data_IF_888955862719
#
_entry.id   IF_888955862719
#
_cell.length_a   1.000
_cell.length_b   1.000
_cell.length_c   1.000
_cell.angle_alpha   90.00
_cell.angle_beta   90.00
_cell.angle_gamma   90.00
#
_symmetry.space_group_name_H-M   'P 1'
#
loop_
_entity.id
_entity.type
_entity.pdbx_description
1 polymer ?
#
# COMPACT_ATOMS: atom_id res chain seq x y z
N UNK A 1 -12.09 -26.21 21.07
CA UNK A 1 -11.73 -25.79 22.52
C UNK A 1 -10.42 -25.01 22.03
N UNK A 2 -8.93 -25.34 21.49
CA UNK A 2 -7.86 -24.41 20.91
C UNK A 2 -8.31 -23.35 20.47
N UNK A 3 -9.54 -23.08 19.12
CA UNK A 3 -9.87 -21.94 18.30
C UNK A 3 -10.76 -21.12 19.33
N UNK A 4 -11.36 -21.44 20.35
CA UNK A 4 -12.00 -20.21 21.13
C UNK A 4 -10.87 -19.76 22.17
N UNK A 5 -9.74 -20.70 22.78
CA UNK A 5 -8.77 -20.19 23.68
C UNK A 5 -7.63 -18.89 22.63
N UNK A 6 -8.00 -19.20 21.16
CA UNK A 6 -6.89 -18.33 19.91
C UNK A 6 -8.00 -17.08 20.17
N UNK A 7 -8.82 -17.22 20.22
CA UNK A 7 -10.16 -15.87 19.86
C UNK A 7 -9.87 -15.11 21.28
N UNK A 8 -10.32 -15.82 22.38
CA UNK A 8 -9.86 -15.14 23.83
C UNK A 8 -8.37 -14.48 24.05
N UNK A 9 -7.43 -14.83 23.09
CA UNK A 9 -6.05 -14.39 23.76
C UNK A 9 -6.37 -13.18 22.12
N UNK A 10 -6.62 -13.00 21.49
CA UNK A 10 -6.66 -12.00 20.40
C UNK A 10 -7.29 -11.01 21.19
N UNK A 11 -8.99 -11.09 22.12
CA UNK A 11 -9.56 -10.76 22.47
C UNK A 11 -8.93 -9.55 23.54
N UNK A 12 -8.28 -10.45 24.42
CA UNK A 12 -7.04 -9.80 25.40
C UNK A 12 -6.61 -8.48 24.65
N UNK A 13 -5.92 -8.87 23.70
CA UNK A 13 -4.57 -8.04 23.02
C UNK A 13 -5.53 -6.85 22.68
N UNK A 14 -6.46 -7.09 22.12
CA UNK A 14 -6.99 -5.79 20.85
C UNK A 14 -8.44 -5.03 21.43
N UNK A 15 -9.12 -6.03 22.05
CA UNK A 15 -10.27 -5.84 22.55
C UNK A 15 -11.35 -6.13 21.89
N UNK A 16 -12.39 -6.61 22.78
CA UNK A 16 -13.64 -7.59 21.72
C UNK A 16 -14.33 -6.72 20.29
N UNK A 17 -14.19 -5.61 20.69
CA UNK A 17 -14.67 -4.80 19.39
C UNK A 17 -14.13 -5.07 18.72
N UNK A 18 -12.65 -5.49 18.49
CA UNK A 18 -11.42 -5.69 17.50
C UNK A 18 -11.43 -6.89 16.93
N UNK A 19 -12.21 -8.10 17.05
CA UNK A 19 -11.76 -9.19 16.98
C UNK A 19 -13.47 -9.51 16.10
N UNK A 20 -13.44 -9.80 14.99
CA UNK A 20 -14.53 -10.34 14.49
C UNK A 20 -14.15 -11.49 14.18
N UNK A 21 -15.29 -12.49 14.20
CA UNK A 21 -15.72 -13.95 14.03
C UNK A 21 -16.62 -14.00 13.12
N UNK A 22 -18.07 -13.70 13.53
CA UNK A 22 -19.18 -14.18 12.79
C UNK A 22 -19.02 -13.72 11.04
N UNK A 23 -19.70 -14.79 10.56
CA UNK A 23 -19.57 -15.01 9.32
C UNK A 23 -20.40 -13.83 8.28
N UNK A 24 -21.34 -12.99 8.97
CA UNK A 24 -22.01 -11.78 7.90
C UNK A 24 -20.75 -10.74 8.21
N UNK A 25 -20.16 -10.51 9.61
CA UNK A 25 -19.60 -9.30 9.77
C UNK A 25 -18.07 -9.47 9.04
N UNK A 26 -17.55 -11.12 8.91
CA UNK A 26 -16.45 -10.79 8.04
C UNK A 26 -16.50 -11.06 6.67
N UNK A 27 -17.59 -10.67 6.25
CA UNK A 27 -17.48 -10.95 4.84
C UNK A 27 -16.65 -10.40 3.60
N UNK A 28 -16.96 -8.57 3.99
CA UNK A 28 -16.28 -7.90 3.89
C UNK A 28 -14.86 -7.92 3.64
N UNK A 29 -14.36 -8.11 4.71
CA UNK A 29 -12.72 -8.57 4.75
C UNK A 29 -12.00 -9.95 4.44
N UNK A 30 -13.21 -11.36 4.03
CA UNK A 30 -13.03 -11.91 3.57
C UNK A 30 -13.17 -12.01 2.17
N UNK A 31 -13.48 -11.17 1.47
CA UNK A 31 -13.74 -11.15 -0.22
C UNK A 31 -12.35 -10.09 -1.00
N UNK A 32 -11.54 -10.41 -1.74
CA UNK A 32 -10.92 -9.43 -2.68
C UNK A 32 -11.56 -7.93 -3.21
N UNK A 33 -10.84 -7.32 -4.09
CA UNK A 33 -11.75 -6.02 -3.93
C UNK A 33 -12.73 -6.32 -5.40
N UNK A 34 -12.06 -6.89 -6.23
CA UNK A 34 -13.52 -7.39 -7.53
C UNK A 34 -13.71 -8.49 -7.46
N UNK A 35 -13.02 -9.84 -6.93
CA UNK A 35 -13.20 -11.31 -7.50
C UNK A 35 -12.54 -11.78 -6.15
N UNK A 36 -12.56 -13.18 -5.76
CA UNK A 36 -11.77 -14.41 -4.84
C UNK A 36 -12.89 -13.80 -3.81
N UNK A 37 -13.15 -14.85 -2.74
CA UNK A 37 -13.75 -15.01 -1.39
C UNK A 37 -12.54 -16.07 -0.55
N UNK A 38 -12.65 -15.77 0.58
CA UNK A 38 -12.23 -17.32 1.35
C UNK A 38 -13.06 -17.00 2.75
N UNK A 39 -12.19 -18.24 3.45
CA UNK A 39 -12.65 -18.83 5.30
C UNK A 39 -11.72 -18.39 5.97
N UNK A 40 -11.94 -17.56 6.95
CA UNK A 40 -11.02 -17.16 8.34
C UNK A 40 -11.88 -17.35 9.66
N UNK A 41 -11.42 -17.91 10.32
CA UNK A 41 -11.09 -18.16 11.96
C UNK A 41 -11.80 -16.59 12.40
N UNK A 42 -11.24 -15.59 12.15
CA UNK A 42 -11.27 -14.38 12.65
C UNK A 42 -10.66 -13.38 11.69
N UNK A 43 -11.18 -12.17 11.87
CA UNK A 43 -10.43 -10.91 11.49
C UNK A 43 -10.09 -9.70 12.32
N UNK A 44 -8.95 -9.82 12.77
CA UNK A 44 -8.39 -8.82 14.02
C UNK A 44 -7.98 -7.25 13.68
N UNK A 45 -8.29 -6.32 14.27
CA UNK A 45 -7.63 -4.53 13.90
C UNK A 45 -6.94 -4.12 15.03
N UNK A 46 -5.56 -4.67 15.40
CA UNK A 46 -4.91 -3.96 16.04
C UNK A 46 -5.04 -2.48 15.54
N UNK A 47 -4.71 -1.63 16.64
CA UNK A 47 -4.65 -0.20 16.73
C UNK A 47 -3.62 0.33 17.09
N UNK A 48 -2.59 -0.24 17.54
CA UNK A 48 -0.93 -0.26 18.00
C UNK A 48 0.07 -1.41 17.24
N UNK A 49 1.35 -0.98 16.75
CA UNK A 49 2.47 -2.00 16.61
C UNK A 49 2.32 -2.82 17.70
N UNK A 50 2.54 -2.83 19.15
CA UNK A 50 2.51 -3.62 19.78
C UNK A 50 1.79 -4.80 19.59
N UNK A 51 0.08 -3.92 19.62
CA UNK A 51 -0.98 -5.08 19.84
C UNK A 51 -0.63 -6.11 18.11
N UNK A 52 -0.14 -5.23 17.01
CA UNK A 52 -0.42 -6.01 16.10
C UNK A 52 1.30 -7.12 16.07
N UNK A 53 2.30 -6.90 17.11
CA UNK A 53 3.40 -7.92 17.40
C UNK A 53 2.62 -8.83 17.95
N UNK A 54 1.78 -8.72 19.12
CA UNK A 54 1.27 -9.63 20.07
C UNK A 54 0.28 -10.42 19.32
N UNK A 55 -0.01 -10.03 18.49
CA UNK A 55 -1.32 -10.48 17.42
C UNK A 55 -0.73 -11.51 16.40
N UNK A 56 0.61 -11.34 15.82
CA UNK A 56 1.12 -12.44 14.89
C UNK A 56 1.90 -12.96 15.61
N UNK A 57 2.50 -12.74 16.97
CA UNK A 57 2.69 -13.63 18.03
C UNK A 57 2.32 -15.14 18.33
N UNK A 58 0.69 -14.35 18.31
CA UNK A 58 -0.26 -15.60 18.76
C UNK A 58 -0.57 -16.07 17.70
N UNK A 59 -0.50 -16.27 16.22
CA UNK A 59 -0.68 -16.77 15.74
C UNK A 59 0.29 -17.67 14.90
N UNK A 60 1.45 -17.16 15.67
CA UNK A 60 2.97 -18.04 14.81
C UNK A 60 2.57 -19.14 16.07
N UNK A 61 2.74 -18.86 17.29
CA UNK A 61 2.62 -19.55 18.62
C UNK A 61 1.08 -21.20 18.23
N UNK A 62 0.33 -20.28 17.29
CA UNK A 62 -0.61 -21.59 17.29
C UNK A 62 -0.35 -21.99 16.05
N UNK A 63 0.35 -21.81 15.27
CA UNK A 63 0.47 -22.51 13.99
C UNK A 63 -0.66 -22.04 12.69
N UNK A 64 -0.68 -20.46 12.84
CA UNK A 64 -2.29 -19.73 11.69
C UNK A 64 -1.55 -19.62 10.67
N UNK A 65 -2.21 -19.47 9.78
CA UNK A 65 -2.41 -19.08 8.29
C UNK A 65 -2.54 -17.27 8.71
N UNK A 66 -1.21 -16.69 8.64
CA UNK A 66 -1.50 -15.08 8.46
C UNK A 66 -2.03 -14.30 7.54
N UNK A 67 -2.63 -13.76 7.18
CA UNK A 67 -3.12 -12.63 5.76
C UNK A 67 -2.93 -11.42 6.28
N UNK A 68 -2.55 -10.81 6.05
CA UNK A 68 -1.75 -9.32 6.55
C UNK A 68 -3.13 -8.49 5.20
N UNK A 69 -3.71 -7.62 5.82
CA UNK A 69 -4.42 -7.12 5.19
C UNK A 69 -4.27 -5.76 5.38
N UNK A 70 -4.60 -4.51 4.85
CA UNK A 70 -4.59 -3.04 4.37
C UNK A 70 -6.36 -2.62 3.96
N UNK A 71 -6.35 -1.34 2.43
CA UNK A 71 -7.50 -1.17 2.51
C UNK A 71 -7.86 -2.03 1.53
N UNK A 72 -7.50 -3.11 1.24
CA UNK A 72 -7.83 -4.18 0.00
C UNK A 72 -7.89 -4.08 -1.11
N UNK A 73 -7.25 -2.47 -1.57
CA UNK A 73 -7.29 -2.30 -3.03
C UNK A 73 -6.48 -2.74 -3.95
N UNK A 74 -5.59 -4.39 -4.03
CA UNK A 74 -4.96 -4.80 -4.80
C UNK A 74 -6.20 -5.27 -5.20
N UNK A 75 -5.92 -5.63 -7.37
CA UNK A 75 -6.59 -6.47 -7.59
C UNK A 75 -5.90 -8.09 -8.04
N UNK A 76 -5.01 -8.16 -7.10
CA UNK A 76 -4.41 -9.84 -7.19
C UNK A 76 -4.63 -10.42 -6.00
N UNK A 77 -5.64 -10.21 -5.36
CA UNK A 77 -6.69 -11.05 -4.32
C UNK A 77 -5.47 -11.44 -2.87
N UNK A 78 -3.92 -11.13 -2.68
CA UNK A 78 -3.30 -11.10 -1.79
C UNK A 78 -3.52 -10.98 -0.38
N UNK A 79 -4.57 -10.27 -0.43
CA UNK A 79 -5.21 -9.57 0.55
C UNK A 79 -6.27 -10.05 1.55
N UNK A 80 -6.47 -11.35 0.84
CA UNK A 80 -7.90 -11.91 0.91
C UNK A 80 -7.67 -12.89 0.89
N UNK A 81 -8.61 -13.82 1.93
CA UNK A 81 -8.63 -15.31 1.48
C UNK A 81 -9.02 -16.30 0.38
N UNK A 82 -8.71 -17.35 -0.01
CA UNK A 82 -8.92 -17.88 -1.23
C UNK A 82 -9.70 -19.69 -1.08
N UNK A 83 -11.11 -19.66 -0.89
CA UNK A 83 -11.34 -20.54 -1.12
C UNK A 83 -11.49 -20.86 0.60
N UNK A 84 -11.90 -22.46 1.41
CA UNK A 84 -12.04 -23.09 2.06
C UNK A 84 -10.91 -24.36 2.57
N UNK A 85 -10.27 -24.64 1.95
CA UNK A 85 -9.58 -25.97 1.83
C UNK A 85 -8.16 -25.66 2.33
N UNK A 86 -7.89 -24.72 2.97
CA UNK A 86 -6.73 -24.16 4.12
C UNK A 86 -6.43 -25.34 4.78
N UNK A 87 -5.35 -25.96 5.38
CA UNK A 87 -4.91 -26.90 6.12
C UNK A 87 -4.45 -26.59 7.50
N UNK A 88 -4.99 -24.97 7.66
CA UNK A 88 -4.75 -24.58 9.01
C UNK A 88 -5.83 -23.56 9.10
N UNK A 89 -6.07 -22.87 10.43
CA UNK A 89 -7.13 -21.36 10.68
C UNK A 89 -5.96 -20.36 10.42
N UNK A 90 -7.06 -19.76 9.40
CA UNK A 90 -6.66 -18.77 8.64
C UNK A 90 -7.09 -17.61 9.61
N UNK A 91 -5.85 -16.64 9.40
CA UNK A 91 -6.01 -14.97 10.79
C UNK A 91 -6.11 -13.91 9.92
N UNK A 92 -7.09 -13.22 9.33
CA UNK A 92 -6.99 -12.02 8.65
C UNK A 92 -6.29 -10.29 9.71
N UNK A 93 -5.59 -10.17 9.50
CA UNK A 93 -5.13 -8.96 10.37
C UNK A 93 -5.37 -7.53 9.54
N UNK A 94 -6.03 -7.25 9.95
CA UNK A 94 -6.20 -5.69 9.31
C UNK A 94 -5.29 -4.54 9.84
N UNK A 95 -4.79 -4.16 9.37
CA UNK A 95 -3.57 -3.04 9.88
C UNK A 95 -4.38 -1.47 9.46
N UNK A 96 -5.38 -1.08 8.75
CA UNK A 96 -5.89 -0.06 9.12
C UNK A 96 -5.98 0.67 9.91
N UNK A 97 -5.98 0.79 11.22
CA UNK A 97 -6.47 1.57 12.50
C UNK A 97 -4.75 2.52 12.61
N UNK A 98 -3.45 2.02 12.45
CA UNK A 98 -2.91 2.65 12.37
C UNK A 98 -2.37 3.49 11.33
N UNK A 99 -2.53 4.89 11.62
CA UNK A 99 -2.54 6.08 10.23
C UNK A 99 -1.18 7.14 10.20
N UNK A 100 -1.05 7.06 11.42
CA UNK A 100 0.36 8.01 11.78
C UNK A 100 1.30 7.94 10.44
N UNK A 101 1.66 9.06 10.26
CA UNK A 101 3.24 9.88 9.42
C UNK A 101 3.69 10.53 10.01
N UNK A 102 4.60 10.74 10.09
CA UNK A 102 6.06 11.68 10.58
C UNK A 102 7.02 11.97 9.52
N UNK A 103 6.80 12.97 9.39
CA UNK A 103 7.80 13.85 8.69
C UNK A 103 9.04 13.97 8.87
N UNK A 104 10.25 13.45 8.30
CA UNK A 104 11.21 14.27 8.79
C UNK A 104 12.35 14.80 7.46
N UNK A 105 13.38 15.21 8.05
CA UNK A 105 14.30 16.66 7.45
C UNK A 105 13.72 17.12 6.38
N UNK A 106 12.88 18.51 7.12
CA UNK A 106 11.50 18.93 6.82
C UNK A 106 10.74 18.51 5.33
N UNK A 107 10.19 17.21 5.58
CA UNK A 107 9.52 16.28 4.84
C UNK A 107 10.18 15.80 3.25
N UNK A 108 11.55 15.53 3.53
CA UNK A 108 12.09 15.00 2.59
C UNK A 108 11.88 13.56 2.50
N UNK A 109 11.83 12.93 3.82
CA UNK A 109 11.39 11.67 4.15
C UNK A 109 10.18 11.76 4.68
N UNK A 110 9.57 10.45 5.28
CA UNK A 110 7.90 10.20 6.03
C UNK A 110 8.42 8.70 6.58
N UNK A 111 8.50 8.36 7.77
CA UNK A 111 7.90 7.37 8.01
C UNK A 111 6.24 7.23 8.17
N UNK A 112 6.11 5.88 8.04
CA UNK A 112 4.46 5.86 7.38
C UNK A 112 4.38 4.61 8.59
N UNK A 113 3.54 4.81 9.45
CA UNK A 113 2.57 3.57 10.06
C UNK A 113 1.47 2.62 9.06
N UNK A 114 1.48 1.26 9.32
CA UNK A 114 0.69 -0.15 8.48
C UNK A 114 -0.39 0.72 7.87
N UNK A 115 -1.11 1.25 8.23
CA UNK A 115 -2.44 1.97 7.53
C UNK A 115 -2.32 3.70 7.45
N UNK A 116 -1.16 4.12 7.32
CA UNK A 116 -1.24 5.35 6.67
C UNK A 116 -1.43 4.99 4.96
N UNK A 117 -2.23 6.08 4.81
CA UNK A 117 -3.10 6.32 3.10
C UNK A 117 -1.59 7.06 2.57
N UNK A 118 -1.64 6.64 1.21
CA UNK A 118 -1.04 7.72 0.10
C UNK A 118 -2.13 8.90 0.45
N UNK A 119 -3.34 8.82 0.01
CA UNK A 119 -4.10 10.29 0.12
C UNK A 119 -3.63 11.25 1.54
N UNK A 120 -3.38 10.38 2.60
CA UNK A 120 -3.10 11.18 3.98
C UNK A 120 -1.46 11.75 3.80
N UNK A 121 -0.77 10.57 2.88
CA UNK A 121 0.38 10.98 2.98
C UNK A 121 0.70 12.42 1.86
N UNK A 122 0.01 12.24 0.92
CA UNK A 122 -0.31 13.48 0.05
C UNK A 122 -0.41 14.58 0.48
N UNK A 123 -1.39 14.85 1.45
CA UNK A 123 -2.05 16.07 2.52
C UNK A 123 -0.63 16.22 2.83
N UNK A 124 -0.73 15.72 4.24
CA UNK A 124 1.14 15.92 4.93
C UNK A 124 2.02 16.74 4.11
N UNK A 125 2.51 16.09 3.13
CA UNK A 125 3.63 16.48 1.81
C UNK A 125 2.87 17.82 1.24
N UNK A 126 1.91 18.05 1.52
CA UNK A 126 1.65 19.43 0.54
C UNK A 126 1.65 20.55 1.23
N UNK A 127 1.74 20.14 2.64
CA UNK A 127 2.09 21.55 3.58
C UNK A 127 3.10 21.70 3.82
N UNK A 128 4.01 21.27 3.16
CA UNK A 128 5.59 21.54 3.25
C UNK A 128 6.08 21.24 1.81
N UNK A 129 5.14 21.58 0.51
CA UNK A 129 5.28 21.68 -0.50
C UNK A 129 6.27 20.57 -1.17
N UNK A 130 5.84 19.61 -1.13
CA UNK A 130 6.54 17.97 -1.08
C UNK A 130 5.00 17.30 -1.77
N UNK A 131 5.74 16.21 -2.42
CA UNK A 131 4.97 15.26 -3.12
C UNK A 131 5.07 13.54 -3.28
N UNK A 132 4.40 12.63 -2.95
CA UNK A 132 4.08 11.45 -2.39
C UNK A 132 5.36 10.53 -3.30
N UNK A 133 6.17 9.13 -2.90
CA UNK A 133 7.24 8.93 -4.14
C UNK A 133 6.13 8.25 -4.90
N UNK A 134 4.77 8.01 -5.18
CA UNK A 134 3.93 7.11 -5.81
C UNK A 134 2.67 7.87 -5.77
N UNK A 135 1.91 8.02 -6.88
CA UNK A 135 0.59 8.31 -6.96
C UNK A 135 0.18 7.33 -8.04
N UNK A 136 -0.84 6.66 -6.91
CA UNK A 136 -1.81 5.05 -8.24
C UNK A 136 -2.64 5.10 -8.16
N UNK A 137 -3.64 5.12 -8.71
CA UNK A 137 -5.42 5.34 -8.95
C UNK A 137 -6.04 5.12 -7.35
N UNK A 138 -5.70 4.16 -7.01
CA UNK A 138 -6.29 3.56 -5.47
C UNK A 138 -6.34 4.49 -4.10
N UNK A 139 -5.57 5.29 -4.68
CA UNK A 139 -5.09 6.59 -3.12
C UNK A 139 -6.47 7.18 -2.90
N UNK A 140 -6.87 7.43 -3.66
CA UNK A 140 -8.53 7.83 -3.43
C UNK A 140 -9.60 6.86 -2.70
N UNK A 141 -9.57 5.30 -2.94
CA UNK A 141 -9.98 4.90 -1.99
C UNK A 141 -9.65 4.00 -0.69
N UNK A 142 -8.47 4.63 -0.27
CA UNK A 142 -7.76 4.51 0.84
C UNK A 142 -6.45 3.84 0.14
N UNK A 143 -6.05 3.64 -0.47
CA UNK A 143 -4.47 2.11 -0.70
C UNK A 143 -3.23 2.89 0.16
N UNK A 144 -3.16 2.11 0.97
CA UNK A 144 -1.71 2.66 1.91
C UNK A 144 -0.44 2.64 1.24
N UNK A 145 0.26 3.23 2.13
CA UNK A 145 2.08 3.37 1.60
C UNK A 145 2.63 2.32 1.59
N UNK A 146 2.14 0.99 2.73
CA UNK A 146 2.83 -0.10 3.26
C UNK A 146 2.24 -1.25 2.43
N UNK A 147 1.51 -1.00 1.47
CA UNK A 147 0.00 -2.41 0.92
C UNK A 147 1.03 -1.77 -0.74
N UNK A 148 0.85 -0.41 -1.38
CA UNK A 148 1.73 0.00 -2.36
C UNK A 148 3.11 -0.60 -2.52
N UNK A 149 3.88 -0.76 -1.31
CA UNK A 149 5.66 -0.95 -1.67
C UNK A 149 5.62 -2.86 -1.35
N UNK A 150 4.32 -3.33 -0.11
CA UNK A 150 4.38 -4.93 -0.40
C UNK A 150 4.16 -5.21 -2.09
N UNK A 151 3.58 -4.44 -2.74
CA UNK A 151 2.94 -5.25 -4.03
C UNK A 151 3.87 -4.29 -4.92
N UNK A 152 5.00 -4.12 -4.96
CA UNK A 152 6.34 -2.54 -5.65
C UNK A 152 4.65 -1.64 -6.99
N UNK A 153 3.89 -1.35 -6.05
CA UNK A 153 2.30 -0.90 -7.03
C UNK A 153 3.37 0.59 -7.93
N UNK A 154 2.98 0.34 -9.17
CA UNK A 154 3.39 1.59 -9.96
C UNK A 154 1.90 2.36 -9.76
N UNK A 155 2.60 3.66 -10.39
CA UNK A 155 1.71 4.64 -10.79
C UNK A 155 2.10 5.56 -12.12
N UNK A 156 1.28 5.87 -12.76
CA UNK A 156 1.42 6.81 -14.19
C UNK A 156 3.11 7.64 -13.72
N UNK A 157 3.38 7.47 -12.92
CA UNK A 157 4.88 8.81 -12.52
C UNK A 157 5.74 7.59 -13.60
N UNK A 158 6.52 8.78 -14.31
CA UNK A 158 7.46 7.81 -15.44
C UNK A 158 9.01 8.00 -14.75
N UNK A 159 9.15 8.97 -13.92
CA UNK A 159 10.51 8.99 -13.21
C UNK A 159 10.65 8.74 -11.75
N UNK A 160 9.78 8.08 -11.40
CA UNK A 160 10.24 7.30 -10.19
C UNK A 160 9.78 5.81 -9.76
N UNK A 161 9.09 5.21 -10.92
CA UNK A 161 9.11 3.99 -10.95
C UNK A 161 7.97 3.88 -9.43
N UNK A 162 7.92 2.28 -9.43
CA UNK A 162 7.42 1.66 -7.99
C UNK A 162 7.26 1.60 -6.87
N UNK A 163 6.50 2.03 -5.98
CA UNK A 163 6.89 2.11 -4.98
C UNK A 163 7.56 1.34 -4.09
N UNK A 164 8.92 1.74 -3.64
CA UNK A 164 10.07 0.60 -3.38
C UNK A 164 10.51 1.41 -2.11
N UNK A 165 10.98 0.87 -1.17
CA UNK A 165 12.10 1.21 0.03
C UNK A 165 12.51 -0.06 0.53
N UNK A 166 13.95 0.12 0.97
CA UNK A 166 14.68 -0.63 1.77
C UNK A 166 14.80 -0.44 3.28
N UNK A 167 14.65 0.56 3.67
CA UNK A 167 14.39 1.07 5.26
C UNK A 167 12.66 1.07 5.41
N UNK A 168 12.65 -0.54 6.34
CA UNK A 168 11.14 -0.88 6.85
C UNK A 168 11.85 -1.60 8.49
N UNK A 169 10.50 -1.97 9.05
CA UNK A 169 10.56 -2.64 10.36
C UNK A 169 9.69 -3.80 10.00
N UNK A 170 9.92 -4.84 10.43
CA UNK A 170 8.70 -5.91 10.42
C UNK A 170 9.14 -7.25 10.91
N UNK A 171 8.11 -8.02 11.06
CA UNK A 171 8.03 -9.38 11.73
C UNK A 171 8.46 -10.16 10.52
N UNK A 172 8.95 -11.33 10.76
CA UNK A 172 9.04 -12.65 9.96
C UNK A 172 9.45 -13.64 11.18
N UNK A 173 9.16 -14.74 10.10
CA UNK A 173 9.41 -16.34 10.80
C UNK A 173 10.67 -16.95 10.17
N UNK A 174 11.45 -17.52 11.27
CA UNK A 174 13.11 -17.69 10.59
C UNK A 174 12.77 -18.92 9.90
N UNK A 175 13.70 -19.98 10.06
CA UNK A 175 13.25 -21.24 9.05
C UNK A 175 13.16 -22.19 10.33
N UNK A 176 13.75 -21.97 11.52
CA UNK A 176 13.59 -22.58 13.19
C UNK A 176 12.21 -22.20 13.48
N UNK A 177 11.27 -21.21 12.55
CA UNK A 177 10.03 -21.03 13.34
C UNK A 177 9.70 -19.80 14.01
N UNK A 178 10.92 -19.42 14.56
CA UNK A 178 10.96 -18.67 15.45
C UNK A 178 10.39 -17.28 14.74
N UNK A 179 9.68 -16.11 15.51
CA UNK A 179 9.11 -14.86 15.09
C UNK A 179 10.44 -13.69 15.52
N UNK A 180 10.73 -13.10 14.86
CA UNK A 180 12.15 -11.94 14.91
C UNK A 180 11.58 -10.61 14.62
N UNK A 181 11.68 -9.70 14.94
CA UNK A 181 11.62 -8.02 14.02
C UNK A 181 12.72 -7.74 14.11
N UNK A 182 12.95 -7.82 12.55
CA UNK A 182 13.54 -6.76 12.02
C UNK A 182 13.76 -5.75 11.77
N UNK A 183 14.75 -4.69 12.08
CA UNK A 183 14.85 -3.50 12.27
C UNK A 183 15.61 -2.56 11.26
N UNK A 184 15.09 -2.10 9.88
CA UNK A 184 16.53 -1.73 9.15
C UNK A 184 15.46 -0.35 8.61
N UNK A 185 14.64 0.58 9.86
CA UNK A 185 14.27 1.90 9.77
C UNK A 185 15.44 2.74 9.40
N UNK A 186 16.39 2.82 9.93
CA UNK A 186 17.38 3.41 9.71
C UNK A 186 16.94 4.51 10.49
N UNK A 187 17.07 4.33 11.63
CA UNK A 187 16.95 4.95 12.92
C UNK A 187 17.27 4.88 14.31
N UNK A 188 17.87 5.24 14.96
CA UNK A 188 18.98 4.77 16.17
C UNK A 188 18.07 5.24 17.54
N UNK A 189 18.54 4.29 18.68
CA UNK A 189 18.37 4.99 19.61
C UNK A 189 16.24 4.34 19.97
N UNK A 190 15.87 3.60 19.40
CA UNK A 190 14.84 3.06 19.45
C UNK A 190 14.14 2.07 20.96
N UNK A 191 15.53 1.89 21.21
CA UNK A 191 14.76 0.80 22.23
C UNK A 191 15.88 -0.50 21.92
N UNK A 192 15.94 -1.28 22.72
CA UNK A 192 16.35 -2.63 22.71
C UNK A 192 15.60 -3.63 22.61
N UNK A 193 14.36 -4.17 22.62
CA UNK A 193 13.43 -4.70 22.87
C UNK A 193 12.47 -4.38 21.79
N UNK A 194 11.96 -5.43 20.98
CA UNK A 194 10.74 -5.32 19.72
C UNK A 194 9.71 -4.50 20.41
N UNK A 195 9.12 -4.80 21.86
CA UNK A 195 8.27 -3.57 22.08
C UNK A 195 8.70 -2.06 22.82
N UNK A 196 9.62 -1.80 23.24
CA UNK A 196 10.22 -0.75 23.27
C UNK A 196 10.21 -0.12 21.93
N UNK A 197 10.90 -0.65 21.05
CA UNK A 197 11.12 -0.44 19.52
C UNK A 197 10.07 -0.08 19.03
N UNK A 198 8.74 -1.03 18.76
CA UNK A 198 7.61 -0.13 18.82
C UNK A 198 6.53 0.64 18.98
N UNK A 199 6.94 0.53 20.45
CA UNK A 199 6.13 1.55 21.22
C UNK A 199 6.62 3.17 20.81
N UNK A 200 7.95 3.32 20.83
CA UNK A 200 8.90 4.47 20.23
C UNK A 200 8.47 4.70 18.86
N UNK A 201 8.57 3.83 17.93
CA UNK A 201 7.73 4.09 16.12
C UNK A 201 6.26 4.35 16.79
N UNK A 202 5.36 4.28 17.00
CA UNK A 202 3.75 4.28 17.57
C UNK A 202 3.82 5.94 17.90
N UNK A 203 5.21 5.96 18.72
CA UNK A 203 4.48 7.16 19.42
C UNK A 203 5.44 8.54 18.73
N UNK A 204 6.16 8.28 17.60
CA UNK A 204 6.96 9.22 17.31
C UNK A 204 8.00 9.72 17.63
N UNK A 205 9.09 8.93 18.82
CA UNK A 205 10.02 9.29 19.79
C UNK A 205 10.60 8.95 18.79
N UNK A 206 11.16 10.21 18.24
CA UNK A 206 12.52 10.00 16.75
C UNK A 206 13.41 11.25 17.10
N UNK A 207 14.60 10.52 17.09
CA UNK A 207 15.78 12.29 17.58
C UNK A 207 16.16 12.11 15.68
N UNK A 208 15.74 13.18 15.40
CA UNK A 208 15.81 13.77 13.51
C UNK A 208 17.78 13.52 13.62
N UNK A 209 18.75 13.36 14.62
CA UNK A 209 19.96 13.52 14.75
C UNK A 209 20.80 12.15 14.52
N UNK A 210 19.42 10.85 15.07
CA UNK A 210 19.82 9.82 15.00
C UNK A 210 18.83 8.87 13.63
N UNK A 211 18.82 9.54 12.62
CA UNK A 211 18.37 9.30 11.01
C UNK A 211 19.54 8.98 10.59
N UNK A 212 20.05 7.47 10.14
CA UNK A 212 20.89 7.33 9.44
C UNK A 212 20.25 7.30 7.95
N UNK A 213 21.78 7.64 7.14
CA UNK A 213 21.70 7.91 6.08
C UNK A 213 22.94 7.55 5.25
N UNK A 214 22.52 6.01 5.01
CA UNK A 214 23.41 4.98 4.82
C UNK A 214 22.99 4.58 2.92
N UNK A 215 23.50 3.32 3.04
CA UNK A 215 23.59 3.23 1.34
C UNK A 215 21.74 2.43 0.69
N UNK A 216 21.09 2.45 2.12
CA UNK A 216 19.83 1.86 1.77
C UNK A 216 19.30 2.78 0.88
N UNK A 217 18.24 2.33 -0.04
CA UNK A 217 17.25 3.65 -0.51
C UNK A 217 15.88 3.75 0.08
N UNK A 218 15.47 4.90 0.31
CA UNK A 218 14.12 5.09 0.55
C UNK A 218 13.16 5.42 -0.74
N UNK A 219 13.61 5.22 -2.04
CA UNK A 219 13.18 5.00 -2.83
C UNK A 219 13.92 4.14 -4.13
N UNK A 220 13.24 4.37 -5.28
CA UNK A 220 13.69 3.73 -6.38
C UNK A 220 14.99 4.39 -7.04
N UNK A 221 16.19 4.74 -7.04
CA UNK A 221 16.87 5.82 -7.53
C UNK A 221 17.42 5.00 -8.88
N UNK A 222 17.61 4.05 -9.02
CA UNK A 222 17.91 3.46 -10.57
C UNK A 222 16.50 3.32 -11.50
N UNK A 223 15.37 3.35 -11.47
CA UNK A 223 14.43 3.59 -12.33
C UNK A 223 14.63 4.42 -13.26
N UNK A 224 14.74 5.58 -13.54
CA UNK A 224 15.24 6.56 -14.05
C UNK A 224 15.92 5.30 -15.66
N UNK A 225 17.43 4.93 -15.60
CA UNK A 225 17.92 4.52 -15.87
C UNK A 225 16.98 3.22 -17.09
N UNK A 226 16.64 1.95 -15.64
CA UNK A 226 15.68 1.31 -15.78
C UNK A 226 14.89 1.41 -17.39
N UNK A 227 13.76 2.44 -16.61
CA UNK A 227 12.97 2.89 -17.88
C UNK A 227 13.71 3.45 -19.45
N UNK A 228 15.16 4.13 -19.26
CA UNK A 228 15.24 4.14 -20.42
C UNK A 228 15.84 3.28 -21.32
N UNK A 229 16.02 1.40 -20.90
CA UNK A 229 16.35 0.96 -21.67
C UNK A 229 15.49 0.06 -22.32
N UNK A 230 14.81 0.34 -23.33
CA UNK A 230 14.00 0.36 -24.26
C UNK A 230 14.07 -1.41 -25.16
N UNK A 231 15.22 -1.99 -24.49
CA UNK A 231 15.56 -3.28 -25.15
C UNK A 231 15.74 -4.40 -24.27
N UNK A 232 15.37 -4.12 -22.88
CA UNK A 232 15.23 -4.66 -21.86
C UNK A 232 13.89 -5.81 -22.33
N UNK A 233 14.49 -7.02 -22.25
CA UNK A 233 13.56 -8.55 -22.39
C UNK A 233 12.37 -8.08 -20.91
N UNK A 234 12.84 -7.60 -20.07
CA UNK A 234 12.56 -7.64 -18.28
C UNK A 234 11.51 -6.22 -18.43
N UNK A 235 10.46 -5.73 -18.57
CA UNK A 235 9.48 -4.41 -18.52
C UNK A 235 9.69 -3.59 -17.15
N UNK A 236 10.25 -2.31 -17.04
CA UNK A 236 10.71 -1.41 -16.02
C UNK A 236 9.57 -1.73 -15.20
N UNK A 237 8.48 -1.51 -15.31
CA UNK A 237 7.87 -1.82 -14.28
C UNK A 237 6.88 -3.13 -13.75
N UNK A 238 7.56 -4.04 -13.55
CA UNK A 238 7.35 -5.17 -13.42
C UNK A 238 7.58 -5.73 -12.25
N UNK A 239 6.10 -6.08 -11.16
CA UNK A 239 6.21 -6.00 -9.71
C UNK A 239 6.55 -7.18 -9.33
N UNK A 240 7.06 -8.34 -9.82
CA UNK A 240 7.91 -9.01 -9.50
C UNK A 240 9.84 -9.11 -10.04
N UNK A 241 9.89 -7.82 -10.33
CA UNK A 241 11.15 -7.81 -11.03
C UNK A 241 12.09 -7.82 -10.03
N UNK A 242 12.89 -9.24 -9.99
CA UNK A 242 13.66 -9.76 -8.79
C UNK A 242 14.70 -8.44 -8.05
N UNK A 243 15.26 -7.54 -9.36
CA UNK A 243 16.36 -6.83 -8.68
C UNK A 243 15.21 -5.78 -7.97
N UNK A 244 14.17 -5.43 -7.61
CA UNK A 244 13.40 -4.90 -6.93
C UNK A 244 12.52 -5.43 -5.97
N UNK A 245 12.69 -6.48 -5.70
CA UNK A 245 12.16 -7.46 -4.23
C UNK A 245 13.38 -7.39 -3.02
N UNK A 246 12.78 -6.99 -2.62
CA UNK A 246 13.80 -6.01 -0.80
C UNK A 246 12.71 -6.52 0.07
N UNK A 247 13.02 -7.59 1.32
CA UNK A 247 12.65 -7.40 2.44
C UNK A 247 10.84 -6.59 2.05
N UNK A 248 10.60 -5.62 2.67
CA UNK A 248 9.40 -5.10 2.62
C UNK A 248 8.66 -4.63 1.06
N UNK A 249 9.76 -4.55 0.28
CA UNK A 249 9.24 -3.71 -1.14
C UNK A 249 9.15 -5.59 -2.04
N UNK A 250 7.82 -5.51 -2.33
CA UNK A 250 6.90 -6.41 -3.60
C UNK A 250 7.50 -7.95 -2.03
N UNK A 251 6.92 -7.89 -0.93
CA UNK A 251 7.17 -9.00 0.06
C UNK A 251 5.46 -9.33 -0.26
N UNK A 252 4.58 -8.76 -0.95
CA UNK A 252 3.41 -9.92 -0.92
C UNK A 252 2.50 -10.37 -0.09
N UNK A 253 2.75 -9.53 1.26
CA UNK A 253 1.95 -10.22 2.34
C UNK A 253 3.08 -11.40 3.49
N UNK A 254 4.32 -11.70 3.06
CA UNK A 254 5.14 -12.62 3.79
C UNK A 254 5.99 -12.26 4.80
N UNK A 255 5.71 -10.90 5.17
CA UNK A 255 6.19 -10.08 6.30
C UNK A 255 5.09 -9.45 6.95
N UNK A 256 5.04 -9.08 8.00
CA UNK A 256 4.48 -8.03 8.69
C UNK A 256 5.32 -6.85 9.25
N UNK A 257 4.74 -6.03 8.32
CA UNK A 257 5.43 -4.62 8.61
C UNK A 257 4.86 -3.91 9.28
N UNK A 258 5.48 -3.03 9.97
CA UNK A 258 5.55 -2.00 11.13
C UNK A 258 5.40 -0.75 10.89
N UNK A 259 6.31 -0.64 10.07
CA UNK A 259 6.93 1.18 9.71
C UNK A 259 7.30 0.76 8.59
N UNK A 260 7.71 1.98 7.24
CA UNK A 260 8.26 1.84 6.03
C UNK A 260 8.64 3.03 5.80
N UNK A 261 10.29 3.87 6.09
CA UNK A 261 10.84 4.97 5.69
C UNK A 261 10.64 5.60 3.80
N UNK A 262 9.96 6.63 3.17
CA UNK A 262 10.22 6.73 2.25
C UNK A 262 10.63 8.09 1.73
N UNK A 263 11.30 8.18 0.65
CA UNK A 263 11.25 9.81 0.13
C UNK A 263 9.79 10.22 -0.42
N UNK A 264 10.41 11.64 -0.58
CA UNK A 264 9.64 12.28 -1.14
C UNK A 264 9.54 13.17 -2.12
N UNK A 265 9.29 14.11 -2.84
CA UNK A 265 10.00 15.19 -3.83
C UNK A 265 9.38 16.21 -3.51
N UNK A 266 10.37 17.49 -4.69
CA UNK A 266 9.48 18.57 -4.54
C UNK A 266 8.12 18.67 -5.40
N UNK A 267 7.21 19.36 -4.87
CA UNK A 267 6.50 19.81 -6.17
C UNK A 267 6.86 20.49 -7.30
N UNK A 268 6.28 20.19 -8.54
CA UNK A 268 6.82 21.08 -9.53
C UNK A 268 6.22 22.65 -9.57
N UNK A 269 7.10 23.81 -9.35
CA UNK A 269 6.84 25.07 -9.88
C UNK A 269 5.38 25.61 -11.11
N UNK A 270 5.45 24.40 -11.60
CA UNK A 270 4.42 24.59 -13.08
C UNK A 270 4.57 23.40 -13.65
N UNK A 271 2.97 22.97 -14.31
CA UNK A 271 2.70 21.86 -14.84
C UNK A 271 1.89 21.73 -16.10
N UNK A 272 2.36 21.85 -17.02
CA UNK A 272 1.39 20.69 -18.60
C UNK A 272 1.42 19.99 -19.22
N UNK A 273 0.18 19.97 -19.23
CA UNK A 273 -0.42 18.11 -20.08
C UNK A 273 -0.45 18.70 -21.81
N UNK A 274 -0.40 17.34 -22.02
CA UNK A 274 -0.01 17.47 -23.63
C UNK A 274 -0.94 16.05 -23.89
N UNK A 275 -2.45 16.61 -25.09
CA UNK A 275 -2.75 15.61 -25.14
C UNK A 275 -2.75 15.30 -26.28
N UNK A 276 -1.99 14.38 -26.70
CA UNK A 276 -1.42 13.52 -28.07
C UNK A 276 -1.98 12.29 -28.98
N UNK A 277 -3.18 12.47 -30.15
CA UNK A 277 -3.32 12.04 -30.54
C UNK A 277 -3.19 11.22 -32.19
N UNK A 278 -2.90 9.96 -32.16
CA UNK A 278 -3.28 9.34 -33.54
C UNK A 278 -3.84 8.23 -34.17
N UNK A 279 -3.96 7.73 -35.15
CA UNK A 279 -4.69 6.62 -35.83
C UNK A 279 -4.07 5.32 -35.82
N UNK A 280 -2.64 5.65 -36.12
CA UNK A 280 -1.38 4.87 -36.05
C UNK A 280 -0.66 4.74 -34.65
N UNK A 281 -0.48 3.46 -34.32
CA UNK A 281 -0.34 2.55 -33.64
C UNK A 281 1.57 2.77 -33.31
N UNK A 282 2.56 2.50 -34.87
CA UNK A 282 3.51 2.57 -34.93
C UNK A 282 4.01 3.49 -34.51
N UNK A 283 3.09 5.57 -34.76
CA UNK A 283 4.05 6.38 -34.45
C UNK A 283 3.57 6.72 -32.73
N UNK A 284 2.59 5.98 -32.11
CA UNK A 284 2.91 6.32 -30.68
C UNK A 284 3.99 5.23 -30.00
N UNK A 285 4.48 4.02 -30.56
CA UNK A 285 5.15 3.57 -29.89
C UNK A 285 6.91 4.08 -30.35
N UNK A 286 6.81 4.87 -31.60
CA UNK A 286 8.41 5.52 -31.91
C UNK A 286 7.94 7.05 -30.64
N UNK A 287 7.13 7.43 -30.49
CA UNK A 287 6.86 8.67 -29.49
C UNK A 287 7.55 8.05 -28.37
N UNK A 288 7.24 7.03 -27.96
CA UNK A 288 7.31 6.07 -26.53
C UNK A 288 8.69 6.13 -26.35
N UNK A 289 9.67 5.55 -27.18
CA UNK A 289 10.95 5.29 -27.64
C UNK A 289 11.57 6.61 -27.67
N UNK A 290 11.27 7.28 -28.42
CA UNK A 290 11.80 9.19 -28.53
C UNK A 290 12.10 9.80 -26.75
N UNK A 291 11.01 9.06 -26.56
CA UNK A 291 10.51 10.26 -25.21
C UNK A 291 11.85 9.88 -24.29
N UNK A 292 11.51 7.80 -24.55
CA UNK A 292 12.83 7.29 -23.18
C UNK A 292 13.85 7.62 -23.55
N UNK A 293 14.66 7.17 -25.05
CA UNK A 293 16.09 7.35 -25.38
C UNK A 293 16.61 8.71 -26.06
N UNK A 294 15.47 9.34 -26.07
CA UNK A 294 16.08 10.75 -26.84
C UNK A 294 16.03 12.39 -25.87
N UNK A 295 15.62 12.46 -25.30
CA UNK A 295 14.97 13.60 -24.36
C UNK A 295 15.52 13.80 -23.21
N UNK A 296 16.49 14.47 -22.53
CA UNK A 296 17.40 14.54 -21.59
C UNK A 296 16.48 14.76 -19.98
N UNK A 297 15.03 14.87 -20.37
CA UNK A 297 14.51 14.58 -19.31
C UNK A 297 13.17 14.06 -19.46
N UNK A 298 13.27 13.29 -18.73
CA UNK A 298 11.67 12.18 -19.13
C UNK A 298 10.43 13.43 -18.42
N UNK A 299 9.28 12.87 -19.06
CA UNK A 299 8.28 13.38 -18.74
C UNK A 299 7.45 12.94 -17.37
N UNK A 300 7.11 13.76 -16.44
CA UNK A 300 6.60 13.26 -14.84
C UNK A 300 6.01 12.59 -15.17
N UNK A 301 4.79 12.43 -15.62
CA UNK A 301 3.65 11.44 -16.24
C UNK A 301 3.51 10.65 -17.46
N UNK A 302 3.49 10.10 -18.12
CA UNK A 302 3.06 9.28 -19.17
C UNK A 302 1.91 8.12 -18.98
N UNK A 303 0.22 8.74 -19.78
CA UNK A 303 -0.02 7.52 -20.11
C UNK A 303 -1.08 7.25 -21.31
N UNK A 304 -1.00 5.56 -21.54
CA UNK A 304 -1.48 5.99 -23.11
C UNK A 304 -3.24 5.36 -22.41
N UNK A 305 -4.27 6.30 -23.86
CA UNK A 305 -5.95 6.17 -23.69
C UNK A 305 -5.95 5.27 -24.86
N UNK A 306 -6.17 4.18 -25.00
CA UNK A 306 -7.34 3.47 -26.13
C UNK A 306 -8.02 4.15 -26.45
N UNK A 307 -9.00 4.53 -27.72
CA UNK A 307 -9.93 5.37 -28.21
C UNK A 307 -11.76 4.62 -27.18
N UNK A 308 -11.58 3.13 -26.87
CA UNK A 308 -12.75 2.70 -26.49
C UNK A 308 -12.73 2.99 -24.81
N UNK A 309 -11.42 2.98 -24.13
CA UNK A 309 -11.34 3.16 -22.82
C UNK A 309 -11.92 4.86 -22.30
N UNK A 310 -11.50 5.77 -23.49
CA UNK A 310 -11.81 7.09 -23.83
C UNK A 310 -13.40 7.01 -23.68
N UNK A 311 -14.20 6.31 -24.44
CA UNK A 311 -15.39 6.37 -25.13
C UNK A 311 -16.28 5.65 -23.85
N UNK A 312 -15.57 4.99 -23.25
CA UNK A 312 -16.05 3.91 -21.85
C UNK A 312 -16.43 5.09 -20.36
N UNK A 313 -14.90 5.92 -20.29
CA UNK A 313 -14.89 7.63 -19.41
C UNK A 313 -15.55 8.03 -19.83
N UNK A 314 -16.27 8.63 -21.15
CA UNK A 314 -16.79 9.50 -21.90
C UNK A 314 -18.70 8.72 -21.32
N UNK A 315 -18.51 7.45 -21.22
CA UNK A 315 -20.51 7.37 -21.24
C UNK A 315 -20.55 6.96 -19.47
N UNK A 316 -19.59 6.36 -19.09
CA UNK A 316 -19.85 5.96 -17.33
C UNK A 316 -18.82 7.05 -16.13
N UNK A 317 -18.28 7.65 -16.73
CA UNK A 317 -17.68 8.43 -15.42
C UNK A 317 -17.94 9.89 -15.36
N UNK A 318 -18.88 10.12 -16.02
CA UNK A 318 -19.56 11.67 -16.22
C UNK A 318 -19.75 12.18 -14.29
N UNK A 319 -19.87 11.14 -13.46
CA UNK A 319 -20.48 11.77 -12.00
C UNK A 319 -19.01 11.83 -11.35
N UNK A 320 -18.01 10.43 -11.28
CA UNK A 320 -16.60 10.73 -11.26
C UNK A 320 -16.25 12.40 -11.64
N UNK A 321 -16.26 13.02 -12.69
CA UNK A 321 -15.42 13.79 -13.39
C UNK A 321 -16.02 14.90 -12.84
N UNK A 322 -17.44 15.00 -12.85
CA UNK A 322 -18.24 16.43 -12.29
C UNK A 322 -17.83 16.89 -10.73
N UNK A 323 -17.75 15.57 -10.27
CA UNK A 323 -17.30 15.80 -8.76
C UNK A 323 -16.18 15.93 -8.17
N UNK A 324 -15.30 15.49 -9.28
CA UNK A 324 -13.36 16.56 -9.38
C UNK A 324 -13.74 17.97 -9.65
N UNK A 325 -14.16 18.01 -10.61
CA UNK A 325 -14.29 19.64 -10.94
C UNK A 325 -15.33 20.19 -10.28
N UNK A 326 -16.58 20.01 -9.39
CA UNK A 326 -17.34 20.85 -8.50
C UNK A 326 -16.58 21.14 -7.05
N UNK A 327 -16.09 20.23 -6.68
CA UNK A 327 -15.54 19.47 -5.01
C UNK A 327 -14.15 19.51 -5.16
N UNK A 328 -13.59 19.04 -6.45
CA UNK A 328 -12.02 19.05 -6.22
C UNK A 328 -11.76 17.54 -5.14
N UNK A 329 -10.53 17.30 -5.47
CA UNK A 329 -10.39 15.64 -5.13
C UNK A 329 -10.21 15.49 -3.50
N UNK A 330 -9.96 16.34 -2.54
CA UNK A 330 -9.76 16.25 -1.10
C UNK A 330 -11.31 15.40 -0.88
N UNK A 331 -12.12 15.49 -1.55
CA UNK A 331 -13.46 15.17 -1.08
C UNK A 331 -13.82 13.58 -1.54
N UNK A 332 -13.07 13.20 -2.47
CA UNK A 332 -12.68 11.98 -3.06
C UNK A 332 -13.12 10.83 -2.15
N UNK A 333 -12.58 10.56 -1.55
CA UNK A 333 -12.46 9.32 -0.15
C UNK A 333 -14.04 9.26 0.29
N UNK A 334 -14.47 10.40 1.00
CA UNK A 334 -15.89 10.68 1.01
C UNK A 334 -16.73 10.01 0.10
N UNK A 335 -16.72 10.48 -0.71
CA UNK A 335 -17.56 10.16 -1.85
C UNK A 335 -17.74 8.69 -2.58
N UNK A 336 -16.63 8.11 -2.85
CA UNK A 336 -16.35 6.73 -2.59
C UNK A 336 -16.90 5.91 -1.48
N UNK A 337 -17.05 6.29 -0.19
CA UNK A 337 -17.26 5.86 0.91
C UNK A 337 -18.72 5.56 1.16
N UNK A 338 -19.60 6.69 0.36
CA UNK A 338 -20.54 7.01 0.72
C UNK A 338 -21.32 5.74 -0.58
N UNK A 339 -20.80 6.25 -1.86
CA UNK A 339 -21.36 5.47 -3.14
C UNK A 339 -21.40 4.17 -2.81
N UNK A 340 -19.93 3.51 -2.22
CA UNK A 340 -20.31 2.21 -1.85
C UNK A 340 -20.96 1.94 -0.27
N UNK A 341 -21.59 2.62 0.55
CA UNK A 341 -22.44 2.11 1.13
C UNK A 341 -23.96 2.49 0.86
N UNK A 342 -24.32 3.41 -0.64
CA UNK A 342 -25.58 3.29 -1.62
C UNK A 342 -25.99 1.77 -2.55
N UNK A 343 -24.45 1.45 -2.64
CA UNK A 343 -24.52 0.42 -3.65
C UNK A 343 -24.92 -1.05 -2.74
N UNK A 344 -24.08 -1.22 -1.61
CA UNK A 344 -24.42 -1.99 -0.61
C UNK A 344 -25.74 -1.99 -0.07
N UNK A 345 -26.50 -1.21 -0.19
CA UNK A 345 -28.14 -1.30 0.47
C UNK A 345 -28.53 -1.34 -0.75
N UNK A 346 -28.54 -1.58 -2.02
CA UNK A 346 -29.49 -1.33 -3.28
C UNK A 346 -29.21 -2.48 -3.76
N UNK A 347 -27.85 -3.48 -3.40
CA UNK A 347 -28.09 -5.13 -3.78
C UNK A 347 -29.13 -5.59 -3.15
N UNK A 348 -29.40 -5.88 -1.94
CA UNK A 348 -30.46 -6.42 -1.60
C UNK A 348 -31.96 -6.45 -2.24
N UNK A 349 -31.90 -4.97 -3.07
CA UNK A 349 -33.56 -5.24 -4.10
C UNK A 349 -33.41 -5.33 -5.52
N UNK A 350 -31.96 -6.03 -6.01
CA UNK A 350 -31.43 -5.89 -7.27
C UNK A 350 -31.76 -7.19 -7.59
N UNK A 351 -31.94 -8.35 -6.96
CA UNK A 351 -32.75 -9.79 -6.84
C UNK A 351 -34.06 -9.82 -7.08
N UNK A 352 -34.57 -9.51 -7.72
CA UNK A 352 -36.41 -9.93 -8.03
C UNK A 352 -36.46 -10.10 -9.56
#
# INVERSE_FOLDING_TARGET
MKQKQLIDAFVTIVGEENVLTDQIKTKYYRSGFRSGSGTALAVVFPKTLLEQWKVIQQCVDNNCIIIMQAAKTGLTEGSAPNGSDYDRDVVVINITKMKQIYLLDGGKQAVCLPGASLHSLEKELRAVNRAPHSVIGSSSLGATVVGGIANNSGGALVKRGPAYTELAIFAQVDKDGKLNLVNHLGIEGLGSTPEEILQNIQDGNFDPDKVIHDKRMASDKEYDERVRDVTSDIPSRFNADERRLYEASGCAGKLGVFAVRVDSYPIPEKEQVFYLGTNDADKLTKLRKDFLTQFENLPEMGEYLHRDIFNMAEKYGKDVFLSIDLLGTDNLPKMFSLKAKVENFLEPCAVG
#
